data_IF_951203405517
#
_entry.id   IF_951203405517
#
_cell.length_a   1.000
_cell.length_b   1.000
_cell.length_c   1.000
_cell.angle_alpha   90.00
_cell.angle_beta   90.00
_cell.angle_gamma   90.00
#
_symmetry.space_group_name_H-M   'P 1'
#
loop_
_entity.id
_entity.type
_entity.pdbx_description
1 polymer ?
#
# COMPACT_ATOMS: atom_id res chain seq x y z
N UNK A 1 13.50 10.87 -1.31
CA UNK A 1 12.16 10.98 -1.43
C UNK A 1 11.77 12.59 -0.67
N UNK A 2 11.84 13.07 0.36
CA UNK A 2 11.63 14.16 0.63
C UNK A 2 12.01 15.44 0.31
N UNK A 3 12.77 15.47 -0.53
CA UNK A 3 13.47 16.76 -1.25
C UNK A 3 12.96 16.50 -2.64
N UNK A 4 12.27 15.40 -3.36
CA UNK A 4 11.37 15.71 -4.32
C UNK A 4 9.95 15.87 -4.31
N UNK A 5 9.73 15.56 -3.03
CA UNK A 5 8.40 16.06 -2.23
C UNK A 5 8.32 17.63 -2.29
N UNK A 6 9.42 18.53 -1.61
CA UNK A 6 8.91 19.42 -1.37
C UNK A 6 9.74 20.77 -2.72
N UNK A 7 9.76 19.68 -4.05
CA UNK A 7 9.98 20.62 -5.41
C UNK A 7 8.94 20.13 -5.59
N UNK A 8 8.10 19.69 -5.32
CA UNK A 8 6.45 19.04 -6.01
C UNK A 8 5.54 20.41 -5.57
N UNK A 9 5.80 20.54 -4.50
CA UNK A 9 5.00 21.84 -3.57
C UNK A 9 5.66 22.84 -3.45
N UNK A 10 6.74 22.97 -4.26
CA UNK A 10 6.88 25.04 -4.47
C UNK A 10 5.83 25.73 -4.57
N UNK A 11 5.39 26.94 -3.49
CA UNK A 11 4.60 27.54 -3.82
C UNK A 11 3.05 27.25 -4.21
N UNK A 12 2.92 26.05 -3.26
CA UNK A 12 1.67 25.93 -3.35
C UNK A 12 1.15 26.25 -1.91
N UNK A 13 -0.12 27.11 -2.01
CA UNK A 13 -0.76 27.27 -0.56
C UNK A 13 -0.69 25.96 0.66
N UNK A 14 -1.02 24.98 0.24
CA UNK A 14 -0.86 23.59 1.25
C UNK A 14 0.32 22.90 0.96
N UNK A 15 1.50 23.79 0.53
CA UNK A 15 2.75 22.71 0.67
C UNK A 15 3.20 22.55 2.26
N UNK A 16 2.59 23.21 3.21
CA UNK A 16 3.28 22.95 4.80
C UNK A 16 2.02 21.61 5.40
N UNK A 17 1.02 22.14 4.77
CA UNK A 17 0.07 20.61 5.49
C UNK A 17 0.11 19.05 4.80
N UNK A 18 0.55 19.66 3.43
CA UNK A 18 0.66 18.71 2.67
C UNK A 18 2.34 17.27 3.34
N UNK A 19 3.11 18.34 3.10
CA UNK A 19 4.66 18.24 3.95
C UNK A 19 4.66 17.04 4.74
N UNK A 20 3.56 18.17 5.92
CA UNK A 20 3.41 17.05 7.48
C UNK A 20 2.66 15.71 7.19
N UNK A 21 1.08 15.87 6.36
CA UNK A 21 1.02 14.62 5.91
C UNK A 21 2.07 13.40 5.75
N UNK A 22 2.91 14.19 4.56
CA UNK A 22 3.92 12.81 3.56
C UNK A 22 4.63 12.37 4.77
N UNK A 23 5.40 13.28 5.99
CA UNK A 23 6.30 13.01 6.78
C UNK A 23 5.28 11.69 7.90
N UNK A 24 4.25 12.15 8.29
CA UNK A 24 3.58 11.21 8.99
C UNK A 24 3.28 10.26 8.49
N UNK A 25 3.29 9.77 7.05
CA UNK A 25 3.21 8.97 6.66
C UNK A 25 4.18 7.61 6.17
N UNK A 26 5.36 8.41 5.94
CA UNK A 26 6.52 7.80 5.52
C UNK A 26 7.24 7.60 7.27
N UNK A 27 6.70 8.25 8.30
CA UNK A 27 7.06 7.82 9.63
C UNK A 27 6.59 6.27 10.24
N UNK A 28 5.50 6.40 9.64
CA UNK A 28 4.81 5.21 9.68
C UNK A 28 4.28 4.80 11.41
N UNK A 29 4.35 5.84 12.24
CA UNK A 29 4.40 6.09 13.67
C UNK A 29 2.82 6.06 13.81
N UNK A 30 1.82 6.97 13.27
CA UNK A 30 0.49 6.98 13.67
C UNK A 30 -0.31 5.94 13.48
N UNK A 31 -1.00 5.63 13.86
CA UNK A 31 -2.22 4.29 13.10
C UNK A 31 -3.27 4.69 12.45
N UNK A 32 -3.11 6.07 12.09
CA UNK A 32 -3.61 6.30 10.69
C UNK A 32 -2.44 6.42 9.38
N UNK A 33 -1.12 6.44 9.59
CA UNK A 33 -0.14 6.36 8.87
C UNK A 33 -0.23 4.84 8.44
N UNK A 34 -0.27 4.09 9.31
CA UNK A 34 0.01 2.44 9.84
C UNK A 34 -1.37 1.67 8.89
N UNK A 35 -2.37 2.54 9.10
CA UNK A 35 -3.65 1.94 7.94
C UNK A 35 -3.67 2.11 6.29
N UNK A 36 -2.94 3.27 6.32
CA UNK A 36 -3.07 3.88 5.11
C UNK A 36 -1.65 2.59 4.15
N UNK A 37 -0.51 2.58 4.63
CA UNK A 37 0.17 1.50 4.41
C UNK A 37 -0.39 -0.32 3.88
N UNK A 38 -1.59 -0.67 5.42
CA UNK A 38 -1.70 -1.82 5.03
C UNK A 38 -2.98 -1.38 4.04
N UNK A 39 -3.71 -0.02 3.67
CA UNK A 39 -4.64 -0.40 2.77
C UNK A 39 -3.92 -0.25 1.10
N UNK A 40 -2.69 0.71 0.91
CA UNK A 40 -1.92 0.49 -0.01
C UNK A 40 -1.20 -0.71 -0.40
N UNK A 41 -1.18 -2.01 0.61
CA UNK A 41 -0.55 -2.74 0.50
C UNK A 41 -1.70 -4.01 0.18
N UNK A 42 -2.98 -3.60 0.48
CA UNK A 42 -3.78 -4.55 0.44
C UNK A 42 -4.61 -4.05 -1.16
N UNK A 43 -4.40 -3.15 -1.64
CA UNK A 43 -5.01 -2.81 -3.32
C UNK A 43 -3.95 -3.17 -4.06
N UNK A 44 -2.59 -2.81 -3.66
CA UNK A 44 -1.80 -4.11 -4.67
C UNK A 44 -2.09 -5.51 -4.97
N UNK A 45 -2.50 -6.24 -3.83
CA UNK A 45 -2.40 -7.28 -3.84
C UNK A 45 -3.59 -7.67 -4.90
N UNK A 46 -4.97 -6.84 -4.29
CA UNK A 46 -6.18 -7.11 -5.07
C UNK A 46 -6.07 -7.10 -6.77
N UNK A 47 -5.13 -5.88 -6.91
CA UNK A 47 -4.84 -5.57 -8.67
C UNK A 47 -3.72 -6.98 -9.30
N UNK A 48 -2.94 -7.37 -8.14
CA UNK A 48 -2.08 -8.92 -8.65
C UNK A 48 -3.53 -9.74 -8.71
N UNK A 49 -4.55 -10.34 -8.10
CA UNK A 49 -5.29 -10.84 -8.25
C UNK A 49 -6.34 -10.67 -9.50
N UNK A 50 -6.91 -9.83 -9.65
CA UNK A 50 -7.77 -9.06 -10.78
C UNK A 50 -6.97 -9.31 -11.99
N UNK A 51 -5.77 -8.85 -12.13
CA UNK A 51 -5.02 -9.03 -13.51
C UNK A 51 -4.44 -10.44 -14.17
N UNK A 52 -4.50 -11.56 -12.90
CA UNK A 52 -4.02 -12.75 -12.81
C UNK A 52 -5.83 -13.17 -13.85
N UNK A 53 -6.65 -12.68 -13.06
CA UNK A 53 -8.34 -13.14 -13.21
C UNK A 53 -8.56 -12.81 -15.03
N UNK A 54 -7.91 -11.82 -15.20
CA UNK A 54 -8.34 -10.95 -16.90
C UNK A 54 -7.75 -11.55 -17.60
N UNK A 55 -6.42 -12.18 -17.11
CA UNK A 55 -5.27 -12.33 -18.70
C UNK A 55 -4.91 -14.04 -18.54
N UNK A 56 -5.07 -14.39 -17.45
CA UNK A 56 -4.92 -16.18 -17.39
C UNK A 56 -3.80 -16.29 -17.31
N UNK A 57 -3.04 -15.58 -16.85
CA UNK A 57 -1.34 -15.50 -16.70
C UNK A 57 -1.32 -15.95 -15.09
N UNK A 58 0.11 -17.05 -15.28
CA UNK A 58 0.82 -17.66 -14.30
C UNK A 58 2.06 -16.70 -13.64
N UNK A 59 2.21 -15.66 -14.30
CA UNK A 59 3.63 -14.90 -14.18
C UNK A 59 3.57 -14.39 -12.70
N UNK A 60 2.50 -13.88 -12.63
CA UNK A 60 2.25 -13.16 -10.61
C UNK A 60 2.09 -14.49 -9.94
N UNK A 61 2.22 -15.58 -10.06
CA UNK A 61 2.30 -16.87 -8.70
C UNK A 61 3.64 -16.33 -7.95
N UNK A 62 5.02 -15.45 -8.51
CA UNK A 62 6.08 -15.22 -7.44
C UNK A 62 5.88 -14.05 -6.86
N UNK A 63 4.81 -13.30 -7.02
CA UNK A 63 3.90 -11.86 -6.33
C UNK A 63 3.83 -12.38 -4.75
N UNK A 64 2.90 -14.16 -4.71
CA UNK A 64 2.31 -14.36 -3.85
C UNK A 64 3.01 -15.35 -3.13
N UNK A 65 4.33 -15.52 -3.42
CA UNK A 65 5.72 -16.64 -2.52
C UNK A 65 6.11 -15.42 -1.06
N UNK A 66 6.14 -14.27 -1.45
CA UNK A 66 6.39 -13.44 0.09
C UNK A 66 5.44 -12.65 0.55
N UNK A 67 4.68 -12.81 1.72
CA UNK A 67 3.93 -12.78 2.60
C UNK A 67 4.37 -11.36 3.53
N UNK A 68 3.42 -10.34 2.94
CA UNK A 68 3.28 -9.67 4.07
C UNK A 68 2.88 -9.67 5.28
N UNK A 69 3.08 -8.89 6.49
CA UNK A 69 2.68 -8.59 7.50
C UNK A 69 2.15 -7.41 7.69
N UNK A 70 1.04 -7.65 7.74
CA UNK A 70 0.09 -6.06 8.10
C UNK A 70 0.37 -6.12 9.66
N UNK A 71 -0.33 -4.09 9.83
CA UNK A 71 -0.03 -3.50 11.09
C UNK A 71 -1.11 -4.21 11.75
N UNK A 72 -2.43 -3.94 11.25
CA UNK A 72 -3.69 -4.55 11.63
C UNK A 72 -4.33 -5.55 11.53
N UNK A 73 -4.80 -6.53 12.43
CA UNK A 73 -5.19 -8.01 12.00
C UNK A 73 -6.52 -7.83 11.56
N UNK A 74 -7.46 -6.98 11.44
CA UNK A 74 -8.37 -6.89 9.89
C UNK A 74 -7.72 -6.80 8.64
N UNK A 75 -6.45 -6.39 8.45
CA UNK A 75 -6.15 -6.20 7.11
C UNK A 75 -5.14 -7.47 7.05
N UNK A 76 -4.49 -7.93 8.30
CA UNK A 76 -4.18 -9.64 7.73
C UNK A 76 -5.36 -10.15 7.14
N UNK A 77 -6.44 -10.77 7.94
CA UNK A 77 -7.40 -10.91 7.81
C UNK A 77 -8.11 -11.33 6.57
N UNK A 78 -7.85 -9.77 5.68
CA UNK A 78 -8.46 -9.49 4.43
C UNK A 78 -7.58 -10.34 3.32
N UNK A 79 -6.12 -9.46 3.53
CA UNK A 79 -4.95 -10.22 2.94
C UNK A 79 -4.45 -12.00 2.51
N UNK A 80 -5.13 -12.56 3.81
CA UNK A 80 -5.27 -14.04 3.51
C UNK A 80 -6.20 -14.90 3.00
N UNK A 81 -7.60 -13.70 3.12
CA UNK A 81 -9.05 -14.45 2.32
C UNK A 81 -8.14 -14.61 0.67
N UNK A 82 -7.72 -12.90 0.48
CA UNK A 82 -7.31 -12.88 -1.12
C UNK A 82 -6.04 -14.02 -1.71
N UNK A 83 -5.50 -14.19 -0.75
CA UNK A 83 -4.10 -15.16 -0.95
C UNK A 83 -4.70 -16.36 -1.28
N UNK A 84 -6.05 -16.71 -0.37
CA UNK A 84 -7.05 -18.21 -0.83
C UNK A 84 -7.61 -18.12 -2.21
N UNK A 85 -7.77 -17.10 -2.61
CA UNK A 85 -8.60 -16.76 -3.83
C UNK A 85 -7.49 -16.80 -4.82
N UNK A 86 -6.64 -16.51 -4.50
CA UNK A 86 -5.37 -16.42 -5.97
C UNK A 86 -4.23 -17.61 -6.08
N UNK A 87 -4.54 -18.37 -5.27
CA UNK A 87 -4.09 -20.17 -5.18
C UNK A 87 -4.79 -20.92 -6.35
#
# INVERSE_FOLDING_TARGET
>A
ERGAMQEMLTDMPVAESWMALWEELHAAETAVARLVHDADKLDMYLQAYLYQQQTGTQQLRGFWSNPHTFYFPQAQAIYDALRQMAQ
#
